data_IF_743209371867
#
_entry.id   IF_743209371867
#
_cell.length_a   1.000
_cell.length_b   1.000
_cell.length_c   1.000
_cell.angle_alpha   90.00
_cell.angle_beta   90.00
_cell.angle_gamma   90.00
#
_symmetry.space_group_name_H-M   'P 1'
#
loop_
_entity.id
_entity.type
_entity.pdbx_description
1 polymer ?
#
# COMPACT_ATOMS: atom_id res chain seq x y z
N UNK A 1 2.06 24.44 0.53
CA UNK A 1 2.98 23.55 1.42
C UNK A 1 4.33 23.31 1.20
N UNK A 2 5.15 23.31 2.34
CA UNK A 2 6.70 23.27 2.01
C UNK A 2 7.29 22.12 2.61
N UNK A 3 8.18 21.52 1.92
CA UNK A 3 8.82 20.35 1.62
C UNK A 3 9.39 19.99 3.38
N UNK A 4 9.52 21.42 4.03
CA UNK A 4 9.80 20.94 5.49
C UNK A 4 8.41 20.74 6.20
N UNK A 5 7.36 20.96 6.26
CA UNK A 5 6.06 20.31 6.40
C UNK A 5 6.23 18.63 6.37
N UNK A 6 6.26 18.60 4.98
CA UNK A 6 6.13 17.18 4.53
C UNK A 6 7.35 16.20 5.57
N UNK A 7 8.20 16.81 5.36
CA UNK A 7 9.45 16.08 5.90
C UNK A 7 9.07 15.91 7.65
N UNK A 8 8.03 16.37 8.14
CA UNK A 8 7.80 16.37 9.51
C UNK A 8 7.15 15.31 9.95
N UNK A 9 6.70 14.41 8.94
CA UNK A 9 5.44 13.46 9.19
C UNK A 9 6.35 12.20 9.00
N UNK A 10 5.61 11.74 10.19
CA UNK A 10 6.16 10.12 11.25
C UNK A 10 6.08 9.17 9.64
N UNK A 11 6.59 9.30 8.61
CA UNK A 11 6.78 8.52 7.40
C UNK A 11 7.79 7.77 7.17
N UNK A 12 7.78 6.66 7.43
CA UNK A 12 9.29 5.83 7.03
C UNK A 12 9.64 6.41 5.76
N UNK A 13 11.25 6.24 6.12
CA UNK A 13 12.08 6.82 4.34
C UNK A 13 12.49 5.32 4.17
N UNK A 14 11.60 4.88 3.07
CA UNK A 14 12.20 3.91 2.17
C UNK A 14 12.88 4.50 0.75
N UNK A 15 14.04 3.48 0.75
CA UNK A 15 15.11 3.64 -0.22
C UNK A 15 15.12 2.07 -1.18
N UNK A 16 15.40 2.14 -2.31
CA UNK A 16 15.67 1.02 -3.53
C UNK A 16 16.64 -0.09 -2.42
N UNK A 17 15.90 -1.44 -2.64
CA UNK A 17 17.11 -2.49 -1.44
C UNK A 17 16.19 -2.59 -0.11
N UNK A 18 15.56 -1.61 0.56
CA UNK A 18 15.08 -2.15 1.56
C UNK A 18 13.76 -2.84 1.33
N UNK A 19 13.33 -3.59 2.87
CA UNK A 19 12.62 -4.62 3.12
C UNK A 19 11.17 -4.11 2.57
N UNK A 20 10.41 -4.87 1.72
CA UNK A 20 8.81 -4.86 1.25
C UNK A 20 8.90 -3.43 0.01
N UNK A 21 9.99 -2.61 0.02
CA UNK A 21 10.55 -1.04 -1.15
C UNK A 21 9.67 -1.28 -2.31
N UNK A 22 10.18 -2.93 -3.29
CA UNK A 22 10.04 -2.95 -4.43
C UNK A 22 8.44 -3.40 -5.06
N UNK A 23 8.02 -4.36 -3.66
CA UNK A 23 6.72 -4.49 -3.37
C UNK A 23 5.88 -4.05 -3.17
N UNK A 24 6.02 -2.69 -2.64
CA UNK A 24 4.87 -1.81 -1.89
C UNK A 24 4.90 -0.49 -3.32
N UNK A 25 6.65 0.00 -4.02
CA UNK A 25 6.00 0.58 -5.43
C UNK A 25 5.08 -0.08 -6.36
N UNK A 26 5.81 -1.79 -6.64
CA UNK A 26 4.87 -2.05 -7.57
C UNK A 26 3.03 -2.11 -7.53
N UNK A 27 2.78 -2.71 -6.27
CA UNK A 27 1.53 -2.72 -6.10
C UNK A 27 1.05 -0.94 -6.09
N UNK A 28 1.45 -0.43 -5.55
CA UNK A 28 0.42 1.36 -5.59
C UNK A 28 0.99 1.32 -7.27
N UNK A 29 1.85 1.38 -7.73
CA UNK A 29 2.17 1.43 -9.02
C UNK A 29 0.89 0.95 -9.30
N UNK A 30 0.70 -0.60 -9.72
CA UNK A 30 -1.11 -0.96 -10.35
C UNK A 30 -2.30 -0.65 -9.74
N UNK A 31 -2.48 0.61 -8.50
CA UNK A 31 -3.62 0.85 -7.78
C UNK A 31 -3.76 2.37 -8.63
N UNK A 32 -2.73 2.89 -8.95
CA UNK A 32 -2.40 4.00 -9.64
C UNK A 32 -2.47 4.42 -10.73
N UNK A 33 -1.92 4.07 -11.72
CA UNK A 33 -1.82 3.80 -13.23
C UNK A 33 -2.54 2.76 -13.96
N UNK A 34 -4.01 3.04 -13.85
CA UNK A 34 -5.52 3.01 -14.30
C UNK A 34 -5.80 3.40 -15.89
N UNK A 35 -5.19 4.58 -15.74
CA UNK A 35 -5.27 5.31 -16.88
C UNK A 35 -3.82 5.67 -18.41
N UNK A 36 -4.34 5.92 -19.53
CA UNK A 36 -3.03 6.12 -20.24
C UNK A 36 -2.42 7.03 -20.18
N UNK A 37 -2.56 8.36 -19.00
CA UNK A 37 -2.47 9.50 -18.84
C UNK A 37 -1.00 9.10 -17.73
N UNK A 38 -0.83 7.87 -17.40
CA UNK A 38 -0.19 7.16 -16.09
C UNK A 38 0.64 6.48 -17.03
N UNK A 39 0.70 6.22 -18.37
CA UNK A 39 1.77 5.35 -19.09
C UNK A 39 3.03 5.40 -18.55
N UNK A 40 3.71 7.04 -18.92
CA UNK A 40 4.65 7.44 -18.76
C UNK A 40 5.22 7.15 -16.90
N UNK A 41 4.50 6.80 -16.08
CA UNK A 41 4.83 6.75 -14.49
C UNK A 41 4.75 4.70 -14.62
N UNK A 42 4.14 4.77 -15.04
CA UNK A 42 3.59 2.98 -15.45
C UNK A 42 5.30 2.34 -16.34
N UNK A 43 5.48 2.91 -16.90
CA UNK A 43 7.13 2.36 -17.30
C UNK A 43 8.04 3.14 -16.66
N UNK A 44 8.47 4.01 -15.93
CA UNK A 44 9.18 4.71 -14.94
C UNK A 44 9.89 3.64 -13.23
N UNK A 45 8.19 3.17 -12.84
CA UNK A 45 8.33 1.79 -12.52
C UNK A 45 8.02 0.45 -12.48
N UNK A 46 8.08 0.43 -13.83
CA UNK A 46 8.64 -0.83 -13.99
C UNK A 46 7.06 -1.89 -14.15
N UNK A 47 6.09 -1.14 -14.28
CA UNK A 47 4.81 -2.09 -14.59
C UNK A 47 4.45 -1.70 -16.15
N UNK A 48 4.90 -0.81 -17.03
CA UNK A 48 4.88 -0.48 -18.65
C UNK A 48 3.89 0.20 -18.78
N UNK A 49 2.53 -0.66 -18.61
CA UNK A 49 1.58 0.81 -19.07
C UNK A 49 0.53 0.35 -18.10
N UNK A 50 -0.89 1.54 -17.97
CA UNK A 50 -2.07 1.38 -17.53
C UNK A 50 -2.67 0.02 -17.43
N UNK A 51 -2.46 -0.71 -18.72
CA UNK A 51 -3.20 -1.76 -19.00
C UNK A 51 -2.51 -2.79 -18.03
N UNK A 52 -1.54 -2.51 -17.41
CA UNK A 52 -1.25 -3.56 -16.15
C UNK A 52 -1.54 -2.75 -14.59
N UNK A 53 -2.80 -1.61 -14.61
CA UNK A 53 -3.22 -1.03 -14.37
C UNK A 53 -4.40 -2.07 -13.38
N UNK A 54 -4.88 -1.74 -12.06
CA UNK A 54 -5.85 -2.58 -11.82
C UNK A 54 -7.34 -2.01 -11.45
N UNK A 55 -8.15 -2.30 -11.63
CA UNK A 55 -9.51 -1.72 -12.20
C UNK A 55 -10.80 -2.12 -11.31
N UNK A 56 -10.22 -3.63 -11.28
CA UNK A 56 -11.52 -5.05 -10.77
C UNK A 56 -11.54 -4.50 -9.39
N UNK A 57 -12.66 -4.33 -8.18
CA UNK A 57 -13.10 -4.23 -6.98
C UNK A 57 -11.87 -5.09 -6.46
N UNK A 58 -12.44 -6.30 -6.79
CA UNK A 58 -11.95 -7.48 -5.55
C UNK A 58 -10.22 -7.62 -5.86
N UNK A 59 -9.37 -7.18 -6.87
CA UNK A 59 -7.81 -7.35 -6.75
C UNK A 59 -7.89 -6.24 -6.23
N UNK A 60 -8.02 -5.04 -6.69
CA UNK A 60 -7.89 -3.54 -5.84
C UNK A 60 -7.93 -3.64 -4.72
N UNK A 61 -9.04 -4.45 -3.64
CA UNK A 61 -9.51 -4.66 -2.38
C UNK A 61 -7.80 -5.69 -2.06
N UNK A 62 -7.71 -6.72 -2.39
CA UNK A 62 -6.55 -7.54 -2.35
C UNK A 62 -5.32 -6.73 -1.91
N UNK A 63 -5.07 -5.75 -3.09
CA UNK A 63 -3.71 -4.84 -3.43
C UNK A 63 -3.45 -4.28 -2.52
N UNK A 64 -4.46 -3.48 -2.18
CA UNK A 64 -4.72 -2.69 -0.24
C UNK A 64 -4.43 -3.58 0.79
N UNK A 65 -5.00 -4.48 1.13
CA UNK A 65 -4.76 -5.55 2.40
C UNK A 65 -3.25 -5.78 2.07
N UNK A 66 -2.60 -6.04 0.85
CA UNK A 66 -1.26 -6.76 0.78
C UNK A 66 -0.47 -5.34 1.29
N UNK A 67 -0.81 -4.36 0.78
CA UNK A 67 0.19 -2.94 1.15
C UNK A 67 -0.27 -2.67 2.86
N UNK A 68 -1.92 -2.63 3.57
CA UNK A 68 -1.58 -2.21 4.69
C UNK A 68 -0.85 -3.42 5.79
N UNK A 69 -0.41 -4.76 5.19
CA UNK A 69 -0.12 -5.50 5.99
C UNK A 69 1.43 -5.51 6.38
N UNK A 70 2.02 -4.75 4.50
CA UNK A 70 3.40 -4.58 4.36
C UNK A 70 3.55 -3.40 5.10
N UNK A 71 2.83 -2.41 5.10
CA UNK A 71 2.70 -0.98 6.04
C UNK A 71 3.03 -1.26 7.66
N UNK A 72 2.17 -1.60 8.15
CA UNK A 72 2.12 -2.28 9.59
C UNK A 72 3.29 -2.69 10.01
N UNK A 73 4.27 -3.63 9.01
CA UNK A 73 5.34 -4.41 9.47
C UNK A 73 6.14 -3.29 9.23
N UNK A 74 6.24 -2.07 8.23
CA UNK A 74 7.03 -1.07 8.11
C UNK A 74 7.04 -0.05 9.20
N UNK A 75 6.37 0.30 9.77
CA UNK A 75 5.89 0.71 10.90
C UNK A 75 6.38 0.37 12.03
N UNK A 76 7.08 -1.21 12.36
CA UNK A 76 7.07 -1.87 13.65
C UNK A 76 6.04 -2.23 14.67
N UNK A 77 4.86 -2.39 14.34
CA UNK A 77 3.51 -2.70 15.12
C UNK A 77 3.52 -4.10 15.05
N UNK A 78 2.90 -4.27 16.27
CA UNK A 78 3.02 -5.84 16.60
C UNK A 78 1.72 -6.06 16.17
N UNK A 79 1.14 -7.47 16.27
CA UNK A 79 -0.35 -7.88 15.77
C UNK A 79 -1.76 -6.88 16.72
N UNK A 80 -1.32 -7.36 17.69
CA UNK A 80 -2.42 -6.35 18.50
C UNK A 80 -2.74 -4.89 18.68
N UNK A 81 -1.44 -4.21 17.91
CA UNK A 81 -1.22 -3.10 17.95
C UNK A 81 -1.74 -2.73 16.35
N UNK A 82 -2.19 -3.09 15.51
CA UNK A 82 -2.24 -3.27 14.02
C UNK A 82 -3.51 -3.67 13.85
N UNK A 83 -4.12 -4.61 14.66
CA UNK A 83 -5.42 -4.99 15.24
C UNK A 83 -6.44 -3.90 16.27
N UNK A 84 -5.86 -3.60 17.08
CA UNK A 84 -5.94 -1.82 18.03
C UNK A 84 -6.29 -0.82 16.60
N UNK A 85 -5.45 -0.73 15.62
CA UNK A 85 -6.01 0.51 14.83
C UNK A 85 -6.74 0.14 13.50
N UNK A 86 -6.71 -0.76 13.44
CA UNK A 86 -8.12 -1.37 12.42
C UNK A 86 -9.10 -1.28 12.87
N UNK A 87 -9.01 -1.75 13.81
CA UNK A 87 -10.95 -1.13 14.76
C UNK A 87 -11.15 0.05 14.89
N UNK A 88 -10.48 0.96 14.78
CA UNK A 88 -10.25 2.56 14.48
C UNK A 88 -11.06 2.98 13.59
N UNK A 89 -11.12 2.14 12.68
CA UNK A 89 -12.06 2.95 11.37
C UNK A 89 -13.42 2.40 11.17
N UNK A 90 -14.08 2.62 11.88
CA UNK A 90 -15.69 2.13 12.04
C UNK A 90 -16.84 2.12 10.70
N UNK A 91 -15.82 2.76 9.97
CA UNK A 91 -16.50 2.79 7.90
C UNK A 91 -16.27 1.98 7.39
N UNK A 92 -15.38 1.07 7.89
CA UNK A 92 -14.63 0.37 6.87
C UNK A 92 -15.14 -1.02 7.16
N UNK A 93 -15.59 -2.02 6.25
CA UNK A 93 -16.12 -2.89 6.48
C UNK A 93 -15.12 -3.84 7.21
N UNK A 94 -15.73 -5.35 7.57
CA UNK A 94 -14.78 -6.16 8.50
C UNK A 94 -14.28 -6.79 8.06
N UNK A 95 -14.91 -7.59 6.51
CA UNK A 95 -13.78 -7.99 5.77
C UNK A 95 -12.51 -7.25 5.00
N UNK A 96 -12.68 -6.28 4.99
CA UNK A 96 -11.43 -5.29 4.88
C UNK A 96 -10.28 -5.73 5.61
N UNK A 97 -10.93 -5.57 6.81
CA UNK A 97 -10.08 -5.44 8.06
C UNK A 97 -9.48 -6.90 8.21
N UNK A 98 -10.18 -7.77 8.22
CA UNK A 98 -9.83 -8.73 8.08
C UNK A 98 -8.44 -9.42 6.94
N UNK A 99 -8.80 -9.11 6.21
CA UNK A 99 -8.31 -9.06 5.21
C UNK A 99 -6.65 -8.66 5.12
N UNK A 100 -6.64 -7.13 6.03
CA UNK A 100 -5.68 -6.56 6.23
C UNK A 100 -4.35 -7.24 7.24
N UNK A 101 -5.43 -7.79 8.43
CA UNK A 101 -4.90 -8.19 9.07
C UNK A 101 -4.32 -9.86 8.77
N UNK A 102 -4.71 -10.67 7.88
CA UNK A 102 -4.07 -12.13 7.18
C UNK A 102 -3.07 -11.71 6.55
N UNK A 103 -3.04 -10.42 5.88
CA UNK A 103 -1.57 -10.13 5.16
C UNK A 103 -0.52 -9.86 5.85
N UNK A 104 -1.06 -9.58 6.73
CA UNK A 104 0.07 -9.25 8.15
C UNK A 104 0.31 -10.20 8.48
N UNK A 105 -0.20 -11.18 8.93
CA UNK A 105 0.24 -12.66 9.48
C UNK A 105 0.97 -13.41 8.56
N UNK A 106 0.52 -12.88 7.30
CA UNK A 106 1.76 -13.87 6.36
C UNK A 106 3.22 -13.49 5.85
N UNK A 107 3.33 -12.41 6.47
CA UNK A 107 4.87 -11.82 6.53
C UNK A 107 5.46 -11.90 7.09
#
# INVERSE_FOLDING_TARGET
ISMFMVYQLTVPRLSAGDEYFADIVSRAAKLICTTPEFDDLAKSVGIGSHKNGVTDAASRAKLRAELDGMIAHLYGLTESEFSHILGTFPIVDEDVKAAALAEFRRL
#
